data_IF_855903176510
#
_entry.id   IF_855903176510
#
_cell.length_a   1.000
_cell.length_b   1.000
_cell.length_c   1.000
_cell.angle_alpha   90.00
_cell.angle_beta   90.00
_cell.angle_gamma   90.00
#
_symmetry.space_group_name_H-M   'P 1'
#
loop_
_entity.id
_entity.type
_entity.pdbx_description
1 polymer ?
#
# COMPACT_ATOMS: atom_id res chain seq x y z
N UNK A 1 -29.22 5.63 -34.58
CA UNK A 1 -28.08 5.98 -34.99
C UNK A 1 -27.11 5.38 -33.66
N UNK A 2 -26.21 4.29 -34.28
CA UNK A 2 -24.86 3.53 -33.60
C UNK A 2 -24.34 5.27 -32.84
N UNK A 3 -24.11 4.91 -31.48
CA UNK A 3 -22.86 5.80 -30.97
C UNK A 3 -21.55 6.10 -31.30
N UNK A 4 -20.71 6.94 -31.92
CA UNK A 4 -19.63 7.29 -31.94
C UNK A 4 -18.60 6.64 -31.18
N UNK A 5 -19.36 6.73 -30.29
CA UNK A 5 -18.53 6.68 -28.40
C UNK A 5 -18.15 5.16 -28.32
N UNK A 6 -18.51 4.17 -28.76
CA UNK A 6 -18.83 2.70 -28.69
C UNK A 6 -17.43 1.77 -29.77
N UNK A 7 -17.30 3.02 -30.36
CA UNK A 7 -16.57 2.56 -31.45
C UNK A 7 -14.68 2.44 -31.54
N UNK A 8 -14.68 3.81 -30.30
CA UNK A 8 -13.50 3.91 -30.15
C UNK A 8 -12.87 3.40 -28.87
N UNK A 9 -13.86 2.62 -28.08
CA UNK A 9 -13.17 2.35 -26.47
C UNK A 9 -12.69 0.12 -27.02
N UNK A 10 -12.84 -0.21 -27.86
CA UNK A 10 -12.88 -1.66 -28.05
C UNK A 10 -11.20 -1.47 -28.34
N UNK A 11 -10.52 -0.56 -29.39
CA UNK A 11 -9.31 -1.55 -29.88
C UNK A 11 -8.09 -0.78 -28.77
N UNK A 12 -8.53 0.02 -28.33
CA UNK A 12 -7.13 0.45 -26.80
C UNK A 12 -6.99 -0.65 -25.63
N UNK A 13 -7.76 -1.02 -25.28
CA UNK A 13 -7.95 -2.72 -24.19
C UNK A 13 -6.97 -3.50 -24.70
N UNK A 14 -7.44 -4.24 -25.40
CA UNK A 14 -6.77 -5.64 -26.35
C UNK A 14 -5.32 -4.90 -26.86
N UNK A 15 -4.83 -3.28 -26.91
CA UNK A 15 -2.97 -3.30 -27.26
C UNK A 15 -2.55 -3.29 -25.56
N UNK A 16 -2.79 -3.28 -24.62
CA UNK A 16 -2.48 -2.93 -23.33
C UNK A 16 -2.96 -4.67 -22.39
N UNK A 17 -3.32 -5.08 -22.97
CA UNK A 17 -3.44 -6.66 -22.24
C UNK A 17 -2.56 -7.63 -23.22
N UNK A 18 -2.13 -7.04 -24.55
CA UNK A 18 -0.62 -7.69 -25.24
C UNK A 18 0.50 -7.27 -24.08
N UNK A 19 0.96 -6.06 -24.43
CA UNK A 19 1.58 -5.50 -23.59
C UNK A 19 2.43 -6.26 -22.23
N UNK A 20 1.17 -6.58 -21.33
CA UNK A 20 1.50 -7.05 -20.38
C UNK A 20 1.52 -8.37 -20.44
N UNK A 21 0.80 -9.28 -21.20
CA UNK A 21 1.45 -10.93 -22.02
C UNK A 21 2.61 -10.94 -22.17
N UNK A 22 3.21 -9.88 -22.72
CA UNK A 22 4.53 -10.24 -23.48
C UNK A 22 5.91 -9.87 -22.68
N UNK A 23 5.63 -8.50 -21.25
CA UNK A 23 6.37 -8.76 -20.48
C UNK A 23 6.65 -10.01 -19.37
N UNK A 24 5.92 -11.00 -19.44
CA UNK A 24 5.83 -11.92 -18.83
C UNK A 24 6.71 -13.21 -18.85
N UNK A 25 6.34 -13.54 -20.22
CA UNK A 25 7.35 -14.37 -20.66
C UNK A 25 8.82 -14.43 -21.51
N UNK A 26 8.96 -13.04 -21.17
CA UNK A 26 10.85 -12.16 -21.56
C UNK A 26 11.80 -12.56 -20.42
N UNK A 27 10.63 -12.87 -18.86
CA UNK A 27 11.46 -12.67 -17.60
C UNK A 27 11.63 -14.43 -17.00
N UNK A 28 11.80 -15.62 -18.20
CA UNK A 28 12.43 -16.75 -18.18
C UNK A 28 13.47 -16.99 -18.77
N UNK A 29 14.42 -16.73 -18.33
CA UNK A 29 16.04 -16.86 -19.02
C UNK A 29 16.91 -17.13 -17.47
N UNK A 30 17.61 -18.05 -17.03
CA UNK A 30 18.51 -18.68 -16.53
C UNK A 30 18.61 -19.10 -15.01
N UNK A 31 17.90 -20.00 -14.75
CA UNK A 31 18.27 -20.95 -13.28
C UNK A 31 19.69 -21.04 -13.32
N UNK A 32 20.87 -20.23 -12.46
CA UNK A 32 21.91 -20.84 -12.43
C UNK A 32 21.27 -21.12 -11.09
N UNK A 33 21.53 -22.11 -10.60
CA UNK A 33 21.68 -23.16 -9.39
C UNK A 33 23.00 -22.97 -7.59
N UNK A 34 23.58 -22.48 -8.36
CA UNK A 34 24.98 -21.91 -7.82
C UNK A 34 24.45 -20.21 -7.07
N UNK A 35 23.61 -19.83 -7.76
CA UNK A 35 23.17 -18.62 -7.31
C UNK A 35 22.26 -18.20 -6.59
N UNK A 36 21.22 -19.25 -5.95
CA UNK A 36 20.23 -19.85 -5.50
C UNK A 36 20.59 -19.90 -4.31
N UNK A 37 22.40 -21.23 -4.19
CA UNK A 37 22.75 -21.25 -2.69
C UNK A 37 23.62 -20.24 -2.11
N UNK A 38 23.99 -19.63 -3.05
CA UNK A 38 24.13 -18.29 -2.73
C UNK A 38 23.26 -17.29 -1.68
N UNK A 39 22.15 -17.53 -2.41
CA UNK A 39 21.19 -16.63 -2.36
C UNK A 39 20.40 -17.12 -1.25
N UNK A 40 20.41 -18.34 -0.51
CA UNK A 40 19.65 -18.96 0.12
C UNK A 40 20.75 -18.96 1.39
N UNK A 41 21.72 -19.08 1.44
CA UNK A 41 22.53 -18.88 2.73
C UNK A 41 22.89 -17.55 2.93
N UNK A 42 22.44 -16.46 2.18
CA UNK A 42 22.43 -15.04 2.56
C UNK A 42 20.94 -14.46 2.93
N UNK A 43 19.96 -15.46 2.73
CA UNK A 43 18.74 -15.04 3.52
C UNK A 43 18.64 -15.68 4.69
N UNK A 44 19.66 -16.68 5.29
CA UNK A 44 19.45 -17.65 6.19
C UNK A 44 20.49 -16.22 7.51
N UNK A 45 21.33 -15.98 6.84
CA UNK A 45 22.11 -15.17 7.72
C UNK A 45 21.23 -13.88 8.20
N UNK A 46 20.72 -13.00 7.11
CA UNK A 46 19.66 -12.05 7.14
C UNK A 46 18.61 -12.25 8.42
N UNK A 47 18.43 -13.73 8.44
CA UNK A 47 16.93 -13.90 9.08
C UNK A 47 17.45 -13.93 10.54
N UNK A 48 18.62 -14.30 10.76
CA UNK A 48 19.30 -14.57 12.17
C UNK A 48 19.70 -13.54 12.56
N UNK A 49 20.18 -12.50 12.01
CA UNK A 49 20.70 -11.08 12.26
C UNK A 49 19.71 -10.59 12.50
N UNK A 50 18.39 -10.43 12.04
CA UNK A 50 17.20 -9.67 11.73
C UNK A 50 16.27 -9.93 13.17
N UNK A 51 15.92 -11.45 13.02
CA UNK A 51 15.29 -12.58 14.43
C UNK A 51 16.51 -11.45 15.94
N UNK A 52 17.10 -11.59 15.40
CA UNK A 52 18.08 -10.41 17.10
C UNK A 52 17.58 -9.05 17.02
N UNK A 53 17.41 -8.25 15.96
CA UNK A 53 16.61 -7.11 15.85
C UNK A 53 15.20 -7.28 16.44
N UNK A 54 14.26 -8.01 16.26
CA UNK A 54 12.69 -8.06 16.29
C UNK A 54 12.51 -7.82 17.91
N UNK A 55 13.66 -8.49 18.37
CA UNK A 55 13.33 -8.55 19.59
C UNK A 55 12.77 -7.11 20.73
N UNK A 56 13.32 -5.66 19.86
CA UNK A 56 12.70 -4.77 20.06
C UNK A 56 11.74 -4.43 19.23
N UNK A 57 10.22 -4.77 19.69
CA UNK A 57 8.94 -4.56 19.09
C UNK A 57 9.14 -2.99 19.35
N UNK A 58 9.45 -2.46 19.00
CA UNK A 58 8.94 -0.68 18.75
C UNK A 58 7.76 -0.53 18.16
N UNK A 59 6.43 -0.82 19.01
CA UNK A 59 5.22 -0.06 18.54
C UNK A 59 4.48 -1.31 17.86
N UNK A 60 3.32 -1.53 19.09
CA UNK A 60 2.70 -2.50 19.42
C UNK A 60 2.01 -2.15 21.13
N UNK A 61 0.71 -3.14 21.05
CA UNK A 61 -0.08 -3.36 21.92
C UNK A 61 0.95 -4.39 23.12
N UNK A 62 1.30 -3.99 24.37
CA UNK A 62 2.22 -5.23 24.98
C UNK A 62 0.80 -6.00 25.30
N UNK A 63 0.91 -7.74 25.56
CA UNK A 63 0.56 -8.62 25.47
C UNK A 63 -0.05 -8.24 27.27
N UNK A 64 -1.10 -8.99 27.71
CA UNK A 64 -2.08 -8.67 28.52
C UNK A 64 -2.18 -6.87 28.64
N UNK A 65 -2.37 -6.01 28.22
CA UNK A 65 -3.24 -5.13 27.92
C UNK A 65 -4.67 -5.22 27.37
N UNK A 66 -5.34 -4.02 27.82
CA UNK A 66 -6.78 -4.10 27.54
C UNK A 66 -7.29 -3.40 26.60
N UNK A 67 -7.88 -4.26 25.70
CA UNK A 67 -8.27 -3.81 24.35
C UNK A 67 -9.46 -2.67 24.76
N UNK A 68 -8.89 -1.31 24.16
CA UNK A 68 -10.14 -0.45 24.17
C UNK A 68 -11.12 -0.38 23.17
N UNK A 69 -12.50 -0.69 23.06
CA UNK A 69 -13.35 -0.57 22.11
C UNK A 69 -13.56 0.40 21.64
N UNK A 70 -12.57 1.02 20.42
CA UNK A 70 -13.45 1.81 19.49
C UNK A 70 -14.71 1.99 18.70
N UNK A 71 -15.37 3.01 18.91
CA UNK A 71 -16.02 3.06 17.41
C UNK A 71 -15.58 4.35 16.50
N UNK A 72 -15.10 3.22 15.30
CA UNK A 72 -14.47 4.23 14.49
C UNK A 72 -15.88 5.31 13.56
N UNK A 73 -16.83 4.85 13.61
CA UNK A 73 -17.96 5.52 12.89
C UNK A 73 -17.91 6.89 13.70
N UNK A 74 -18.26 6.69 15.39
CA UNK A 74 -18.46 8.01 16.00
C UNK A 74 -17.29 8.87 15.85
N UNK A 75 -16.05 8.37 16.05
CA UNK A 75 -14.72 9.02 16.08
C UNK A 75 -14.36 9.82 14.37
N UNK A 76 -15.17 8.99 13.54
CA UNK A 76 -15.23 9.44 11.80
C UNK A 76 -15.93 10.67 11.90
N UNK A 77 -17.36 10.86 12.53
CA UNK A 77 -17.94 11.92 12.28
C UNK A 77 -17.58 13.11 13.44
N UNK A 78 -16.92 12.41 14.39
CA UNK A 78 -16.33 14.20 15.36
C UNK A 78 -15.35 14.22 14.71
N UNK A 79 -14.34 13.43 14.07
CA UNK A 79 -13.43 14.15 12.93
C UNK A 79 -13.84 14.93 11.89
N UNK A 80 -14.45 14.41 11.32
CA UNK A 80 -15.22 15.26 10.26
C UNK A 80 -16.61 17.01 10.81
N UNK A 81 -16.63 16.86 11.54
CA UNK A 81 -17.59 18.19 11.60
C UNK A 81 -16.56 18.78 12.65
N UNK A 82 -15.40 18.45 13.36
CA UNK A 82 -14.09 19.27 14.11
C UNK A 82 -13.02 19.82 12.86
N UNK A 83 -13.30 19.28 12.21
CA UNK A 83 -12.88 20.26 10.64
C UNK A 83 -13.39 20.62 9.89
N UNK A 84 -14.59 20.18 9.42
CA UNK A 84 -15.66 20.36 7.80
C UNK A 84 -16.84 20.94 8.73
N UNK A 85 -17.57 21.23 9.86
CA UNK A 85 -18.80 21.49 10.57
C UNK A 85 -18.56 22.59 10.24
N UNK A 86 -19.94 23.29 10.19
CA UNK A 86 -20.27 24.96 10.31
C UNK A 86 -19.45 25.36 11.20
N UNK A 87 -19.21 24.59 12.48
CA UNK A 87 -18.58 25.29 13.95
C UNK A 87 -17.38 24.53 13.72
N UNK A 88 -16.51 24.38 12.99
CA UNK A 88 -14.87 23.35 12.67
C UNK A 88 -14.64 23.95 14.11
N UNK A 89 -13.95 23.25 14.99
CA UNK A 89 -13.06 23.41 16.01
C UNK A 89 -11.84 23.92 15.50
N UNK A 90 -11.35 23.43 14.39
CA UNK A 90 -9.96 24.21 13.69
C UNK A 90 -9.85 24.94 12.69
N UNK A 91 -9.66 26.66 13.10
CA UNK A 91 -9.68 27.12 12.04
C UNK A 91 -8.86 26.88 10.53
N UNK A 92 -9.34 27.72 9.24
CA UNK A 92 -8.43 27.27 8.42
C UNK A 92 -7.12 27.60 8.69
N UNK A 93 -6.50 28.56 9.47
CA UNK A 93 -5.09 29.32 8.81
C UNK A 93 -4.09 27.97 9.39
N UNK A 94 -4.81 26.82 10.60
CA UNK A 94 -4.06 25.73 11.15
C UNK A 94 -3.93 25.09 10.13
N UNK A 95 -4.32 24.92 9.13
CA UNK A 95 -3.94 24.23 7.68
C UNK A 95 -2.91 24.34 6.72
N UNK A 96 -1.41 24.24 6.98
CA UNK A 96 -0.81 24.80 5.92
C UNK A 96 -1.41 24.14 4.11
N UNK A 97 -1.49 25.11 3.76
CA UNK A 97 -1.96 25.00 2.13
C UNK A 97 -0.72 25.27 1.53
N UNK A 98 0.35 24.19 1.53
CA UNK A 98 1.40 24.50 0.40
C UNK A 98 1.19 25.16 -1.20
N UNK A 99 1.37 26.69 -0.92
CA UNK A 99 0.82 27.00 -2.68
C UNK A 99 1.95 26.03 -3.46
N UNK A 100 0.87 25.08 -4.49
CA UNK A 100 1.80 24.81 -5.02
C UNK A 100 1.64 25.54 -6.81
#
# INVERSE_FOLDING_TARGET
MSNLQDLLKSDSEDELTRYYDGNRKRQKCEENEEDDIATFLAIDIITEEFSSWQEKRRGGSVVGRRVIPRDPLEGHTRLMMDYFGENARYPAHVFRLSAV
#
